data_IF_280336050422
#
_entry.id   IF_280336050422
#
_cell.length_a   1.000
_cell.length_b   1.000
_cell.length_c   1.000
_cell.angle_alpha   90.00
_cell.angle_beta   90.00
_cell.angle_gamma   90.00
#
_symmetry.space_group_name_H-M   'P 1'
#
loop_
_entity.id
_entity.type
_entity.pdbx_description
1 polymer ?
#
# COMPACT_ATOMS: atom_id res chain seq x y z
N UNK A 1 -31.51 1.95 6.79
CA UNK A 1 -30.40 1.87 6.65
C UNK A 1 -29.25 1.99 7.67
N UNK A 2 -28.64 1.59 8.68
CA UNK A 2 -27.70 1.50 9.24
C UNK A 2 -26.52 1.80 8.53
N UNK A 3 -25.87 3.34 8.52
CA UNK A 3 -24.66 3.85 8.29
C UNK A 3 -23.86 3.64 9.52
N UNK A 4 -23.34 2.11 9.79
CA UNK A 4 -21.79 2.81 10.75
C UNK A 4 -21.91 0.90 11.10
N UNK A 5 -21.17 0.47 10.11
CA UNK A 5 -20.34 -0.80 10.47
C UNK A 5 -18.97 -1.41 9.81
N UNK A 6 -17.81 0.01 9.49
CA UNK A 6 -16.70 -0.48 8.67
C UNK A 6 -15.82 -0.66 9.98
N UNK A 7 -16.47 -0.63 10.93
CA UNK A 7 -15.28 -0.86 12.36
C UNK A 7 -15.34 -2.50 12.15
N UNK A 8 -14.47 -3.20 11.50
CA UNK A 8 -14.79 -4.65 12.02
C UNK A 8 -13.94 -4.55 13.42
N UNK A 9 -15.10 -5.08 14.31
CA UNK A 9 -15.01 -4.86 16.05
C UNK A 9 -14.25 -6.25 16.51
N UNK A 10 -14.63 -7.37 15.28
CA UNK A 10 -13.74 -8.68 15.51
C UNK A 10 -12.42 -8.29 14.99
N UNK A 11 -11.82 -6.83 14.22
CA UNK A 11 -9.93 -7.33 14.11
C UNK A 11 -9.19 -7.62 14.97
N UNK A 12 -8.76 -8.55 14.94
CA UNK A 12 -7.60 -9.23 15.53
C UNK A 12 -6.80 -8.66 15.31
N UNK A 13 -5.48 -8.22 15.43
CA UNK A 13 -3.93 -7.84 14.48
C UNK A 13 -3.48 -8.80 14.65
N UNK A 14 -3.24 -9.25 13.00
CA UNK A 14 -2.73 -10.51 12.83
C UNK A 14 -1.06 -10.84 13.56
N UNK A 15 -0.68 -9.77 13.27
CA UNK A 15 0.61 -9.40 14.18
C UNK A 15 0.59 -8.54 14.99
N UNK A 16 1.76 -8.86 16.26
CA UNK A 16 1.77 -7.86 17.39
C UNK A 16 3.95 -7.92 17.04
N UNK A 17 3.81 -6.64 16.73
CA UNK A 17 5.48 -6.01 16.80
C UNK A 17 6.12 -6.64 17.85
N UNK A 18 7.35 -6.86 17.57
CA UNK A 18 8.71 -7.68 18.22
C UNK A 18 9.38 -6.60 18.44
N UNK A 19 9.32 -5.66 19.94
CA UNK A 19 9.87 -4.86 20.39
C UNK A 19 11.38 -5.21 21.16
N UNK A 20 12.70 -4.55 21.05
CA UNK A 20 13.04 -3.57 19.86
C UNK A 20 12.79 -4.54 18.22
N UNK A 21 11.91 -3.81 17.39
CA UNK A 21 12.08 -4.15 15.94
C UNK A 21 13.99 -3.57 15.40
N UNK A 22 14.92 -2.48 15.66
CA UNK A 22 15.95 -2.27 14.93
C UNK A 22 16.59 -2.05 16.70
N UNK A 23 18.00 -2.20 16.69
CA UNK A 23 18.94 -2.21 17.79
C UNK A 23 20.04 -1.10 17.72
N UNK A 24 19.40 -0.28 16.47
CA UNK A 24 20.31 0.81 16.11
C UNK A 24 19.51 2.06 15.10
N UNK A 25 20.14 3.33 15.05
CA UNK A 25 19.18 4.09 14.03
C UNK A 25 19.61 3.62 12.89
N UNK A 26 18.60 3.74 12.18
CA UNK A 26 18.22 3.29 10.24
C UNK A 26 18.47 4.20 9.63
N UNK A 27 19.21 3.56 8.42
CA UNK A 27 20.02 4.99 7.63
C UNK A 27 19.53 4.37 6.02
N UNK A 28 19.58 4.92 5.01
CA UNK A 28 19.19 4.63 3.81
C UNK A 28 20.37 3.36 3.01
N UNK A 29 19.74 2.46 2.82
CA UNK A 29 19.94 1.15 2.81
C UNK A 29 20.19 -0.02 3.81
N UNK A 30 20.13 0.36 4.77
CA UNK A 30 20.25 -0.22 6.01
C UNK A 30 19.50 -1.75 5.56
N UNK A 31 20.26 -2.78 5.11
CA UNK A 31 19.10 -4.03 4.50
C UNK A 31 19.04 -4.60 5.72
N UNK A 32 19.94 -4.76 6.67
CA UNK A 32 20.18 -6.19 8.08
C UNK A 32 19.24 -5.07 8.96
N UNK A 33 19.34 -3.80 9.36
CA UNK A 33 18.58 -3.15 10.44
C UNK A 33 17.04 -2.86 9.92
N UNK A 34 16.46 -3.31 8.64
CA UNK A 34 15.39 -3.24 8.00
C UNK A 34 14.33 -4.30 7.99
N UNK A 35 15.07 -5.66 8.12
CA UNK A 35 14.94 -6.83 7.33
C UNK A 35 13.51 -7.25 8.22
N UNK A 36 13.43 -6.94 9.38
CA UNK A 36 12.35 -7.51 10.37
C UNK A 36 11.41 -6.37 10.63
N UNK A 37 11.49 -5.28 9.77
CA UNK A 37 10.16 -4.41 9.70
C UNK A 37 9.55 -4.54 8.82
N UNK A 38 10.54 -4.88 7.37
CA UNK A 38 10.11 -5.56 5.81
C UNK A 38 9.48 -7.18 5.47
N UNK A 39 9.45 -7.66 6.69
CA UNK A 39 9.13 -9.02 6.84
C UNK A 39 7.49 -9.16 7.20
N UNK A 40 7.62 -8.06 8.46
CA UNK A 40 5.95 -7.55 9.35
C UNK A 40 4.88 -6.91 8.43
N UNK A 41 5.85 -6.10 7.44
CA UNK A 41 4.91 -4.84 6.56
C UNK A 41 4.50 -5.90 5.46
N UNK A 42 5.32 -6.65 4.58
CA UNK A 42 4.96 -7.63 3.46
C UNK A 42 4.07 -9.08 3.97
N UNK A 43 3.94 -9.26 5.29
CA UNK A 43 2.70 -10.12 5.66
C UNK A 43 1.75 -9.19 6.22
N UNK A 44 1.55 -8.14 7.12
CA UNK A 44 0.23 -7.27 7.15
C UNK A 44 -0.49 -7.08 5.62
N UNK A 45 0.62 -6.33 4.99
CA UNK A 45 -0.12 -7.07 3.21
C UNK A 45 -0.60 -7.62 2.46
N UNK A 46 -0.22 -9.16 2.93
CA UNK A 46 -0.76 -9.81 2.05
C UNK A 46 -1.98 -10.24 2.98
N UNK A 47 -2.09 -10.26 4.20
CA UNK A 47 -3.06 -11.22 4.70
C UNK A 47 -3.93 -9.58 4.93
N UNK A 48 -4.18 -8.57 4.71
CA UNK A 48 -5.14 -7.44 4.35
C UNK A 48 -5.66 -8.06 2.86
N UNK A 49 -4.66 -8.38 1.97
CA UNK A 49 -5.38 -8.63 0.53
C UNK A 49 -6.11 -10.20 0.78
N UNK A 50 -6.04 -10.49 1.14
CA UNK A 50 -6.26 -12.15 1.66
C UNK A 50 -8.02 -11.85 1.85
N UNK A 51 -8.09 -11.19 3.43
CA UNK A 51 -9.33 -10.92 3.81
C UNK A 51 -10.11 -9.68 2.65
N UNK A 52 -9.42 -9.23 2.21
CA UNK A 52 -10.20 -8.37 1.03
C UNK A 52 -10.78 -9.40 -0.44
N UNK A 53 -10.56 -10.33 -0.13
CA UNK A 53 -10.88 -11.66 -1.36
C UNK A 53 -10.65 -10.67 -2.64
N UNK A 54 -9.50 -10.01 -2.65
CA UNK A 54 -9.15 -8.69 -4.21
C UNK A 54 -9.15 -7.67 -4.07
N UNK A 55 -8.69 -7.08 -5.21
CA UNK A 55 -9.26 -6.07 -5.26
C UNK A 55 -8.17 -4.47 -4.95
N UNK A 56 -8.71 -4.00 -4.00
CA UNK A 56 -7.56 -2.61 -3.45
C UNK A 56 -8.24 -2.59 -1.91
N UNK A 57 -6.54 -2.45 -1.50
CA UNK A 57 -6.71 -1.90 0.01
C UNK A 57 -6.15 -0.78 0.34
N UNK A 58 -6.69 0.05 1.47
CA UNK A 58 -6.00 1.26 1.39
C UNK A 58 -5.17 1.01 2.75
N UNK A 59 -4.34 1.22 2.94
CA UNK A 59 -2.95 1.23 4.43
C UNK A 59 -3.03 2.73 4.76
N UNK A 60 -3.40 3.06 6.34
CA UNK A 60 -2.91 4.37 6.78
C UNK A 60 -1.91 4.06 7.82
N UNK A 61 -0.88 4.70 7.65
CA UNK A 61 0.32 4.95 8.40
C UNK A 61 0.98 5.67 8.96
N UNK A 62 2.37 5.95 9.16
CA UNK A 62 3.27 6.66 9.61
C UNK A 62 4.29 6.90 8.12
N UNK A 63 5.15 7.97 7.60
CA UNK A 63 6.00 8.38 7.10
C UNK A 63 6.62 6.88 6.62
N UNK A 64 7.08 5.75 7.50
CA UNK A 64 7.73 4.50 8.08
C UNK A 64 7.40 3.51 6.72
N UNK A 65 5.87 3.79 7.05
CA UNK A 65 4.53 2.81 6.64
C UNK A 65 5.20 3.10 5.23
N UNK A 66 5.15 3.79 4.36
CA UNK A 66 5.16 4.37 3.14
C UNK A 66 6.66 3.37 2.46
N UNK A 67 7.93 4.15 3.18
CA UNK A 67 9.11 3.22 2.68
C UNK A 67 8.96 1.77 2.74
N UNK A 68 8.68 1.10 4.59
CA UNK A 68 8.43 -0.40 4.31
C UNK A 68 7.69 -0.77 3.35
N UNK A 69 6.45 -0.66 3.05
CA UNK A 69 5.38 -1.03 1.98
C UNK A 69 6.42 -1.33 0.91
N UNK A 70 6.88 0.02 0.50
CA UNK A 70 7.47 -0.25 -0.67
C UNK A 70 8.80 -1.15 -1.09
N UNK A 71 9.49 -1.01 0.24
CA UNK A 71 10.73 -1.61 -0.43
C UNK A 71 10.50 -2.90 -0.10
N UNK A 72 9.21 -3.55 0.58
CA UNK A 72 8.84 -4.76 0.69
C UNK A 72 8.19 -5.28 -0.48
N UNK A 73 7.54 -4.54 -1.26
CA UNK A 73 6.34 -5.33 -2.32
C UNK A 73 7.37 -4.97 -3.46
N UNK A 74 8.51 -3.49 -3.55
CA UNK A 74 8.98 -3.09 -5.08
C UNK A 74 10.63 -3.09 -4.61
N UNK A 75 11.52 -3.66 -4.38
CA UNK A 75 13.01 -3.34 -3.35
C UNK A 75 13.09 -3.03 -4.59
N UNK A 76 13.09 -3.13 -6.03
CA UNK A 76 14.22 -3.00 -6.80
C UNK A 76 13.68 -1.55 -7.39
N UNK A 77 12.44 -0.86 -7.52
CA UNK A 77 11.75 0.54 -7.49
C UNK A 77 12.13 1.51 -6.37
N UNK A 78 12.18 0.66 -5.27
CA UNK A 78 12.48 1.70 -3.66
C UNK A 78 13.32 1.98 -3.91
N UNK A 79 13.95 3.36 -4.24
CA UNK A 79 15.39 4.03 -3.89
C UNK A 79 15.60 4.06 -2.46
N UNK A 80 17.17 3.82 -2.20
CA UNK A 80 17.68 4.02 -0.81
C UNK A 80 17.16 5.45 -0.49
N UNK A 81 17.04 6.33 -0.89
CA UNK A 81 17.48 7.27 -0.60
C UNK A 81 15.90 7.56 0.31
N UNK A 82 14.94 7.13 -0.38
CA UNK A 82 13.57 7.05 0.14
C UNK A 82 13.33 6.31 1.73
N UNK A 83 14.33 5.58 1.74
CA UNK A 83 14.19 4.59 2.70
C UNK A 83 14.65 5.84 4.43
N UNK A 84 13.63 5.17 5.15
CA UNK A 84 13.83 5.53 6.67
C UNK A 84 15.51 6.20 7.19
N UNK A 85 15.72 7.31 7.54
CA UNK A 85 14.69 8.27 8.07
C UNK A 85 14.44 9.16 7.10
N UNK A 86 14.08 9.31 6.23
CA UNK A 86 13.16 10.24 5.02
C UNK A 86 11.51 9.89 5.32
N UNK A 87 11.04 10.97 5.09
CA UNK A 87 9.55 11.54 5.27
C UNK A 87 9.05 11.63 4.04
N UNK A 88 8.04 11.39 3.80
CA UNK A 88 7.20 11.59 3.05
C UNK A 88 6.41 12.80 3.35
N UNK A 89 5.54 13.86 2.92
CA UNK A 89 4.43 14.82 3.06
C UNK A 89 3.63 14.22 4.02
N UNK A 90 3.01 15.10 4.75
CA UNK A 90 2.02 14.78 5.91
C UNK A 90 1.07 14.48 4.50
N UNK A 91 -0.22 13.56 5.00
CA UNK A 91 -1.37 13.13 3.82
C UNK A 91 -0.88 12.99 2.65
N UNK A 92 -0.11 12.63 2.20
CA UNK A 92 0.50 11.88 1.26
C UNK A 92 -0.28 10.82 0.36
N UNK A 93 0.22 10.38 -0.19
CA UNK A 93 -0.68 9.19 -1.10
C UNK A 93 0.41 7.96 -1.43
N UNK A 94 1.03 7.18 -1.87
CA UNK A 94 1.29 5.86 -2.44
C UNK A 94 0.71 4.95 -3.19
N UNK A 95 0.55 5.03 -4.08
CA UNK A 95 -0.09 3.71 -5.37
C UNK A 95 0.97 2.88 -5.81
N UNK A 96 0.36 1.76 -4.97
CA UNK A 96 1.55 0.54 -5.83
C UNK A 96 -0.12 -0.58 -6.69
N UNK A 97 0.58 -0.60 -7.74
CA UNK A 97 -0.09 -1.65 -8.61
C UNK A 97 0.18 -3.02 -8.56
N UNK A 98 -0.53 -4.21 -8.60
CA UNK A 98 -0.01 -5.57 -8.90
C UNK A 98 -0.20 -5.64 -10.60
N UNK A 99 1.59 -6.28 -10.93
CA UNK A 99 1.74 -6.54 -12.16
C UNK A 99 2.18 -8.22 -12.44
N UNK A 100 0.43 -8.84 -12.43
CA UNK A 100 0.49 -10.24 -12.74
C UNK A 100 0.81 -10.97 -11.57
N UNK A 101 0.72 -12.18 -11.71
CA UNK A 101 1.08 -13.14 -10.66
C UNK A 101 2.19 -12.85 -9.47
N UNK A 102 2.00 -11.50 -8.24
CA UNK A 102 2.92 -11.68 -7.08
C UNK A 102 3.65 -10.18 -7.72
N UNK A 103 3.36 -9.75 -8.83
CA UNK A 103 4.51 -8.13 -8.93
C UNK A 103 3.48 -7.27 -8.53
N UNK A 104 4.54 -6.27 -8.55
CA UNK A 104 4.15 -4.82 -7.82
C UNK A 104 5.25 -4.20 -8.19
N UNK A 105 4.46 -2.75 -9.00
CA UNK A 105 4.88 -1.78 -9.27
C UNK A 105 4.44 -0.49 -8.66
N UNK A 106 5.56 0.76 -8.00
CA UNK A 106 5.22 1.47 -7.44
C UNK A 106 4.59 3.27 -8.26
N UNK A 107 2.97 3.10 -8.84
CA UNK A 107 3.18 4.18 -9.69
C UNK A 107 3.17 5.41 -9.02
N UNK A 108 3.10 5.72 -7.89
CA UNK A 108 3.35 6.77 -7.36
C UNK A 108 4.09 7.10 -5.73
N UNK A 109 4.59 8.15 -5.49
CA UNK A 109 5.45 7.49 -4.13
C UNK A 109 5.37 8.72 -3.48
N UNK A 110 4.61 9.03 -2.08
CA UNK A 110 4.93 10.00 -1.73
C UNK A 110 4.06 11.47 -2.02
N UNK A 111 2.95 11.36 -3.21
CA UNK A 111 2.66 12.34 -3.25
C UNK A 111 1.20 13.02 -2.72
N UNK A 112 1.05 14.31 -2.91
CA UNK A 112 0.66 15.38 -1.74
C UNK A 112 -0.89 15.16 -2.60
N UNK A 113 -2.13 15.23 -1.18
CA UNK A 113 -3.41 15.02 -1.33
C UNK A 113 -3.88 15.61 -2.76
N UNK A 114 -3.45 16.81 -2.91
CA UNK A 114 -3.89 17.73 -4.48
C UNK A 114 -3.52 16.68 -5.13
N UNK A 115 -2.05 17.19 -5.41
CA UNK A 115 -1.50 16.51 -6.55
C UNK A 115 -2.35 15.17 -7.03
N UNK A 116 -2.32 14.22 -6.24
CA UNK A 116 -2.63 13.02 -6.56
C UNK A 116 -4.62 13.12 -6.52
N UNK A 117 -5.45 14.16 -6.47
CA UNK A 117 -6.96 14.32 -6.85
C UNK A 117 -6.50 14.87 -8.26
N UNK A 118 -5.39 16.04 -8.38
CA UNK A 118 -4.86 16.17 -9.73
C UNK A 118 -5.21 14.97 -10.69
N UNK A 119 -3.70 14.18 -10.15
CA UNK A 119 -3.34 12.75 -11.03
C UNK A 119 -4.62 11.87 -11.36
N UNK A 120 -5.63 11.73 -10.37
CA UNK A 120 -6.88 11.32 -10.19
C UNK A 120 -7.97 11.16 -11.20
N UNK A 121 -7.80 12.63 -11.67
CA UNK A 121 -8.60 13.77 -12.44
C UNK A 121 -8.66 13.01 -13.82
N UNK A 122 -6.72 12.93 -14.10
CA UNK A 122 -6.54 12.76 -15.42
C UNK A 122 -6.46 10.57 -15.25
N UNK A 123 -6.59 10.14 -14.80
CA UNK A 123 -6.77 8.58 -14.90
C UNK A 123 -8.10 8.24 -14.64
N UNK A 124 -9.28 9.31 -14.33
CA UNK A 124 -10.28 8.69 -14.36
C UNK A 124 -11.31 9.23 -15.48
N UNK A 125 -10.27 10.12 -16.16
CA UNK A 125 -10.15 10.83 -17.24
C UNK A 125 -10.18 9.37 -18.66
N UNK A 126 -9.14 8.72 -18.24
CA UNK A 126 -8.53 7.96 -18.53
C UNK A 126 -9.36 6.56 -19.56
N UNK A 127 -9.61 6.82 -20.91
CA UNK A 127 -10.75 5.58 -21.91
C UNK A 127 -10.67 4.36 -21.51
N UNK A 128 -9.41 4.36 -21.20
CA UNK A 128 -8.70 2.66 -21.33
C UNK A 128 -9.19 2.38 -19.94
N UNK A 129 -9.07 2.95 -19.01
CA UNK A 129 -9.51 2.71 -17.03
C UNK A 129 -11.42 2.45 -16.91
N UNK A 130 -11.76 3.70 -17.89
CA UNK A 130 -13.52 3.54 -18.27
C UNK A 130 -13.57 2.27 -18.34
N UNK A 131 -13.25 1.98 -19.77
CA UNK A 131 -13.25 0.43 -20.21
C UNK A 131 -13.05 -0.68 -19.09
N UNK A 132 -12.03 -0.67 -18.78
CA UNK A 132 -11.76 -1.73 -16.69
C UNK A 132 -13.07 -1.97 -16.11
N UNK A 133 -13.45 -0.54 -15.81
CA UNK A 133 -14.31 -0.36 -14.73
C UNK A 133 -15.11 -0.85 -15.14
N UNK A 134 -15.74 -0.44 -16.36
CA UNK A 134 -17.38 -1.20 -16.88
C UNK A 134 -16.89 -2.83 -17.22
N UNK A 135 -15.82 -3.12 -17.36
CA UNK A 135 -15.63 -4.45 -17.55
C UNK A 135 -15.57 -5.50 -16.43
N UNK A 136 -15.11 -4.93 -15.45
CA UNK A 136 -15.78 -5.56 -14.03
C UNK A 136 -16.98 -5.18 -13.37
N UNK A 137 -18.01 -4.46 -13.49
CA UNK A 137 -18.94 -3.70 -13.23
C UNK A 137 -20.21 -5.10 -13.97
N UNK A 138 -19.71 -5.34 -15.70
CA UNK A 138 -19.83 -6.09 -16.20
C UNK A 138 -19.90 -7.97 -15.68
N UNK A 139 -18.58 -7.94 -15.58
CA UNK A 139 -18.45 -9.74 -14.47
C UNK A 139 -19.30 -9.36 -13.31
N UNK A 140 -19.39 -8.44 -12.63
CA UNK A 140 -20.12 -8.50 -11.37
C UNK A 140 -21.24 -8.83 -11.12
N UNK A 141 -21.77 -8.47 -12.28
CA UNK A 141 -23.29 -8.43 -12.57
C UNK A 141 -23.51 -10.06 -13.29
N UNK A 142 -22.59 -10.76 -13.41
CA UNK A 142 -22.57 -12.20 -14.40
C UNK A 142 -22.30 -13.08 -13.26
N UNK A 143 -21.75 -12.79 -12.28
CA UNK A 143 -21.30 -13.83 -11.11
C UNK A 143 -22.29 -13.74 -10.01
N UNK A 144 -23.17 -13.01 -9.90
CA UNK A 144 -24.36 -13.12 -9.33
C UNK A 144 -25.66 -12.92 -9.78
#
# INVERSE_FOLDING_TARGET
MSMCSQIDSAYESVFKPEYPESFHRMWPGDRLGRKKALDRHDAAFRSALDAAKGGSILIVGHAATHDFICDALCPDQHLDEHHTPFCVPHTSITEILEQGEGGWRIESFGIGGKEWLEHLEDVVGDPCLQELYARQQRLGELVF
#
